data_IF_021898327793
#
_entry.id   IF_021898327793
#
_cell.length_a   1.000
_cell.length_b   1.000
_cell.length_c   1.000
_cell.angle_alpha   90.00
_cell.angle_beta   90.00
_cell.angle_gamma   90.00
#
_symmetry.space_group_name_H-M   'P 1'
#
loop_
_entity.id
_entity.type
_entity.pdbx_description
1 polymer ?
#
# COMPACT_ATOMS: atom_id res chain seq x y z
N UNK A 1 -13.28 26.91 -0.28
CA UNK A 1 -11.85 26.75 -0.18
C UNK A 1 -11.60 25.42 1.27
N UNK A 2 -11.82 26.08 3.10
CA UNK A 2 -11.91 25.36 3.78
C UNK A 2 -11.96 23.31 3.66
N UNK A 3 -12.57 22.55 2.73
CA UNK A 3 -12.32 21.74 2.29
C UNK A 3 -11.81 20.60 1.94
N UNK A 4 -11.22 21.67 0.79
CA UNK A 4 -9.84 20.91 -0.04
C UNK A 4 -8.73 20.80 0.67
N UNK A 5 -8.71 21.53 1.48
CA UNK A 5 -7.05 21.51 1.99
C UNK A 5 -7.07 19.89 3.62
N UNK A 6 -7.99 20.15 4.19
CA UNK A 6 -8.86 19.50 5.05
C UNK A 6 -8.87 17.85 4.42
N UNK A 7 -9.00 17.80 2.91
CA UNK A 7 -9.60 16.30 2.22
C UNK A 7 -8.38 16.06 1.99
N UNK A 8 -7.45 16.96 1.49
CA UNK A 8 -5.93 16.62 1.24
C UNK A 8 -4.88 16.36 2.65
N UNK A 9 -4.88 16.46 3.17
CA UNK A 9 -4.61 16.40 4.56
C UNK A 9 -4.85 14.87 5.03
N UNK A 10 -6.26 14.50 5.14
CA UNK A 10 -7.17 13.83 5.28
C UNK A 10 -6.42 12.47 4.20
N UNK A 11 -6.70 12.45 3.24
CA UNK A 11 -6.42 11.37 2.03
C UNK A 11 -4.83 11.15 2.44
N UNK A 12 -3.90 11.62 2.98
CA UNK A 12 -2.12 11.88 3.03
C UNK A 12 -2.43 11.20 4.33
N UNK A 13 -2.72 11.31 5.51
CA UNK A 13 -2.89 10.68 6.81
C UNK A 13 -3.20 9.39 6.37
N UNK A 14 -4.55 9.35 5.92
CA UNK A 14 -5.09 7.62 5.57
C UNK A 14 -4.35 6.82 4.94
N UNK A 15 -3.96 7.22 3.79
CA UNK A 15 -2.70 6.63 2.60
C UNK A 15 -1.40 5.85 3.65
N UNK A 16 -0.97 6.75 4.41
CA UNK A 16 0.00 6.80 5.56
C UNK A 16 0.08 5.96 5.71
N UNK A 17 -1.07 5.86 6.94
CA UNK A 17 -1.44 5.20 7.92
C UNK A 17 -1.85 3.86 7.77
N UNK A 18 -2.75 3.44 6.65
CA UNK A 18 -3.43 2.53 6.38
C UNK A 18 -2.19 1.24 5.40
N UNK A 19 -0.89 2.03 4.85
CA UNK A 19 0.42 1.09 4.37
C UNK A 19 1.01 0.61 5.85
N UNK A 20 0.96 1.31 6.99
CA UNK A 20 1.86 1.24 8.02
C UNK A 20 1.00 0.18 8.77
N UNK A 21 -0.44 -0.01 8.50
CA UNK A 21 -1.23 -1.00 9.01
C UNK A 21 -0.94 -2.28 8.53
N UNK A 22 -1.10 -2.00 6.85
CA UNK A 22 -0.67 -3.55 5.93
C UNK A 22 0.61 -3.92 6.03
N UNK A 23 1.59 -3.17 6.68
CA UNK A 23 2.94 -3.64 6.53
C UNK A 23 3.07 -4.25 8.11
N UNK A 24 2.14 -3.85 9.45
CA UNK A 24 2.24 -4.61 10.72
C UNK A 24 1.20 -5.68 10.03
N UNK A 25 0.16 -6.00 9.62
CA UNK A 25 -1.02 -7.16 9.25
C UNK A 25 0.45 -8.00 8.71
N UNK A 26 1.01 -7.74 7.62
CA UNK A 26 2.17 -8.33 6.75
C UNK A 26 3.28 -9.31 7.56
N UNK A 27 3.67 -8.48 8.47
CA UNK A 27 4.98 -8.78 9.43
C UNK A 27 3.95 -9.88 10.70
N UNK A 28 3.46 -9.45 10.68
CA UNK A 28 2.86 -10.78 11.99
C UNK A 28 1.94 -11.71 10.93
N UNK A 29 1.72 -11.53 9.86
CA UNK A 29 1.02 -12.87 8.93
C UNK A 29 2.90 -14.01 8.36
N UNK A 30 4.02 -12.93 7.90
CA UNK A 30 4.80 -13.48 7.64
C UNK A 30 5.12 -15.27 8.34
N UNK A 31 5.98 -14.66 9.41
CA UNK A 31 6.12 -16.36 10.32
C UNK A 31 4.62 -17.63 10.01
N UNK A 32 4.23 -17.73 9.60
CA UNK A 32 3.05 -18.48 9.58
C UNK A 32 3.05 -18.99 8.11
N UNK A 33 4.15 -18.32 7.70
CA UNK A 33 4.40 -18.67 5.92
C UNK A 33 5.20 -18.45 5.55
N UNK A 34 6.21 -18.59 6.19
CA UNK A 34 7.64 -19.26 5.92
C UNK A 34 7.88 -20.73 5.58
N UNK A 35 6.87 -21.82 5.63
CA UNK A 35 7.21 -22.95 5.44
C UNK A 35 6.14 -23.23 4.09
N UNK A 36 5.39 -22.54 3.53
CA UNK A 36 4.58 -21.78 2.17
C UNK A 36 5.27 -21.61 1.22
N UNK A 37 5.28 -22.50 0.72
CA UNK A 37 6.44 -22.16 -0.48
C UNK A 37 5.66 -20.95 -1.45
N UNK A 38 6.05 -19.87 -2.00
CA UNK A 38 5.53 -18.76 -2.70
C UNK A 38 4.93 -18.64 -4.24
N UNK A 39 4.67 -17.82 -4.07
CA UNK A 39 4.42 -17.81 -5.89
C UNK A 39 5.22 -18.04 -6.80
N UNK A 40 5.43 -19.32 -7.80
CA UNK A 40 6.41 -19.54 -8.89
C UNK A 40 6.81 -18.28 -9.82
N UNK A 41 7.69 -17.82 -8.77
CA UNK A 41 8.13 -16.58 -9.76
C UNK A 41 9.28 -17.32 -10.82
N UNK A 42 8.73 -17.45 -12.00
CA UNK A 42 9.38 -18.21 -12.76
C UNK A 42 10.75 -18.55 -13.41
N UNK A 43 11.13 -19.55 -13.38
CA UNK A 43 13.02 -19.60 -13.15
C UNK A 43 13.56 -20.60 -12.01
N UNK A 44 12.80 -21.30 -11.63
CA UNK A 44 13.18 -22.49 -10.53
C UNK A 44 13.20 -22.01 -9.93
N UNK A 45 13.62 -20.62 -9.09
CA UNK A 45 13.63 -20.02 -7.84
C UNK A 45 12.05 -19.85 -7.26
N UNK A 46 11.77 -20.89 -5.85
CA UNK A 46 11.31 -21.02 -4.72
C UNK A 46 11.55 -19.71 -3.83
N UNK A 47 10.80 -18.65 -3.60
CA UNK A 47 10.45 -17.65 -2.84
C UNK A 47 9.57 -18.08 -1.79
N UNK A 48 9.75 -18.25 -0.23
CA UNK A 48 8.77 -18.02 0.45
C UNK A 48 7.59 -17.16 0.86
N UNK A 49 6.23 -17.19 1.00
CA UNK A 49 5.50 -16.69 1.43
C UNK A 49 5.65 -15.55 2.22
N UNK A 50 6.57 -16.17 3.63
CA UNK A 50 6.62 -15.39 4.25
C UNK A 50 7.69 -14.26 4.01
N UNK A 51 8.47 -14.65 3.20
CA UNK A 51 9.75 -13.64 2.84
C UNK A 51 9.41 -12.59 1.54
N UNK A 52 8.22 -12.88 1.14
CA UNK A 52 7.35 -12.02 0.17
C UNK A 52 6.57 -10.77 1.13
N UNK A 53 6.18 -11.36 2.04
CA UNK A 53 5.24 -10.41 3.14
C UNK A 53 5.82 -9.31 3.72
N UNK A 54 7.02 -10.18 4.29
CA UNK A 54 8.34 -9.45 4.93
C UNK A 54 8.81 -7.98 3.83
N UNK A 55 9.29 -7.93 2.50
CA UNK A 55 9.37 -7.37 1.78
C UNK A 55 8.41 -6.34 1.13
N UNK A 56 7.93 -6.33 1.36
CA UNK A 56 6.00 -6.24 1.22
C UNK A 56 6.31 -5.35 2.14
N UNK A 57 6.18 -5.49 3.39
CA UNK A 57 5.73 -4.84 4.11
C UNK A 57 7.05 -3.48 4.77
N UNK A 58 8.10 -4.46 4.27
CA UNK A 58 9.12 -2.99 4.03
C UNK A 58 9.08 -1.71 3.02
N UNK A 59 8.38 -2.17 2.31
CA UNK A 59 7.93 -0.84 0.81
C UNK A 59 6.89 -0.51 1.52
N UNK A 60 6.19 -0.85 2.12
CA UNK A 60 4.88 -0.62 2.97
C UNK A 60 5.25 0.51 3.91
N UNK A 61 6.16 0.25 4.89
CA UNK A 61 6.88 1.31 6.30
C UNK A 61 7.45 2.48 5.15
N UNK A 62 8.50 1.78 4.27
CA UNK A 62 8.99 2.97 3.35
C UNK A 62 8.43 3.66 3.00
N UNK A 63 7.28 3.56 1.95
CA UNK A 63 6.21 4.13 1.43
C UNK A 63 5.25 5.02 2.29
N UNK A 64 4.96 4.85 3.23
CA UNK A 64 3.96 5.01 4.80
C UNK A 64 4.66 6.28 5.42
N UNK A 65 6.33 5.95 5.95
CA UNK A 65 6.68 6.79 6.52
C UNK A 65 7.05 8.06 5.96
N UNK A 66 7.25 7.93 4.05
CA UNK A 66 7.67 8.98 3.52
C UNK A 66 6.70 9.53 3.25
N UNK A 67 5.48 9.47 2.75
CA UNK A 67 3.93 10.03 2.68
C UNK A 67 3.97 10.90 4.50
N UNK A 68 3.98 10.18 5.05
CA UNK A 68 3.40 10.55 6.41
C UNK A 68 4.94 12.18 6.81
N UNK A 69 5.79 11.61 6.33
CA UNK A 69 7.01 12.69 7.06
C UNK A 69 6.86 13.89 6.18
N UNK A 70 6.99 13.84 4.83
CA UNK A 70 7.37 14.71 3.67
C UNK A 70 6.57 14.52 2.40
N UNK A 71 4.79 14.79 2.73
CA UNK A 71 4.64 14.41 1.51
C UNK A 71 4.86 15.00 0.24
N UNK A 72 5.53 14.36 -0.96
CA UNK A 72 5.51 14.99 -2.05
C UNK A 72 4.84 14.03 -3.21
N UNK A 73 4.56 14.78 -4.18
CA UNK A 73 3.83 14.17 -5.39
C UNK A 73 4.11 12.59 -5.92
N UNK A 74 5.27 12.51 -5.81
CA UNK A 74 5.62 11.21 -6.01
C UNK A 74 5.66 10.00 -5.56
N UNK A 75 5.64 10.32 -3.85
CA UNK A 75 5.34 9.75 -2.63
C UNK A 75 3.85 8.94 -2.89
N UNK A 76 3.19 9.80 -3.22
CA UNK A 76 1.46 9.38 -3.52
C UNK A 76 1.46 8.39 -4.78
N UNK A 77 2.60 8.11 -5.27
CA UNK A 77 3.15 7.50 -6.63
C UNK A 77 3.51 6.01 -6.41
N UNK A 78 4.52 6.23 -5.55
CA UNK A 78 4.90 5.36 -4.69
C UNK A 78 3.84 4.55 -4.42
N UNK A 79 3.32 4.76 -3.25
CA UNK A 79 2.66 4.38 -2.44
C UNK A 79 1.37 3.35 -3.02
N UNK A 80 1.17 4.06 -3.95
CA UNK A 80 0.05 3.83 -5.16
C UNK A 80 0.55 2.44 -5.73
N UNK A 81 1.71 2.79 -6.49
CA UNK A 81 2.88 1.41 -6.70
C UNK A 81 2.94 0.43 -6.10
N UNK A 82 3.10 0.56 -4.76
CA UNK A 82 3.43 -0.44 -4.17
C UNK A 82 2.05 -1.21 -3.43
N UNK A 83 0.68 -0.38 -3.36
CA UNK A 83 -0.20 -1.12 -3.51
C UNK A 83 -1.04 -1.83 -3.98
N UNK A 84 -0.33 -1.71 -5.86
CA UNK A 84 -0.65 -1.90 -7.09
C UNK A 84 -0.30 -3.61 -7.09
N UNK A 85 1.39 -3.24 -6.33
CA UNK A 85 2.39 -4.53 -6.68
C UNK A 85 1.21 -5.41 -5.84
N UNK A 86 1.09 -5.05 -4.32
CA UNK A 86 0.52 -6.13 -3.38
C UNK A 86 -0.54 -6.58 -3.63
N UNK A 87 -1.90 -6.20 -4.37
CA UNK A 87 -3.09 -6.44 -4.80
C UNK A 87 -2.69 -7.17 -5.87
N UNK A 88 -2.03 -6.90 -7.21
CA UNK A 88 -1.08 -8.21 -7.77
C UNK A 88 -0.45 -9.47 -7.31
N UNK A 89 0.20 -9.58 -6.11
CA UNK A 89 0.38 -10.16 -5.43
C UNK A 89 -0.40 -10.93 -4.44
N UNK A 90 -0.99 -10.98 -4.25
CA UNK A 90 -2.13 -11.46 -2.85
C UNK A 90 -2.58 -12.68 -3.35
N UNK A 91 -3.59 -12.51 -4.28
CA UNK A 91 -4.36 -13.14 -4.82
C UNK A 91 -3.41 -14.48 -5.32
N UNK A 92 -2.23 -14.46 -5.68
CA UNK A 92 -1.10 -15.43 -6.23
C UNK A 92 -0.76 -16.24 -5.36
N UNK A 93 -1.17 -16.16 -3.84
CA UNK A 93 -0.69 -16.46 -2.76
C UNK A 93 -1.31 -18.27 -2.59
N UNK A 94 -0.51 -18.87 -2.60
CA UNK A 94 -0.95 -21.07 -2.21
C UNK A 94 -1.98 -20.70 -1.14
N UNK A 95 -1.62 -20.48 0.27
CA UNK A 95 -2.08 -20.63 1.35
C UNK A 95 -2.56 -18.81 2.03
N UNK A 96 -3.91 -19.75 2.28
CA UNK A 96 -4.53 -18.50 3.19
C UNK A 96 -3.56 -17.64 4.24
N UNK A 97 -4.24 -16.25 4.62
CA UNK A 97 -3.27 -15.89 5.94
C UNK A 97 -4.14 -15.61 7.31
N UNK A 98 -4.71 -16.67 7.93
CA UNK A 98 -5.16 -16.95 8.82
C UNK A 98 -4.88 -16.41 10.21
N UNK A 99 -5.26 -15.23 10.64
CA UNK A 99 -5.05 -14.65 11.97
C UNK A 99 -6.42 -15.10 12.93
N UNK A 100 -5.50 -15.68 13.79
CA UNK A 100 -6.71 -15.71 15.15
C UNK A 100 -6.70 -14.42 15.94
N UNK A 101 -7.76 -14.25 16.55
CA UNK A 101 -8.50 -12.83 16.97
C UNK A 101 -8.68 -13.28 18.57
N UNK A 102 -9.12 -14.56 19.09
CA UNK A 102 -9.47 -15.05 20.81
C UNK A 102 -11.16 -15.45 20.45
N UNK A 103 -11.37 -15.68 19.26
CA UNK A 103 -12.65 -15.72 19.16
C UNK A 103 -13.13 -16.42 17.70
N UNK A 104 -12.38 -15.58 16.63
CA UNK A 104 -12.33 -15.76 14.99
C UNK A 104 -10.92 -16.01 14.42
N UNK A 105 -11.13 -16.68 13.64
CA UNK A 105 -10.17 -16.84 12.37
C UNK A 105 -10.76 -16.07 11.33
N UNK A 106 -9.45 -14.73 11.07
CA UNK A 106 -9.87 -14.02 9.71
C UNK A 106 -8.68 -14.54 8.72
N UNK A 107 -9.02 -14.30 7.40
CA UNK A 107 -8.41 -14.01 6.53
C UNK A 107 -7.86 -12.83 6.11
N UNK A 108 -6.30 -12.55 6.60
CA UNK A 108 -6.15 -10.96 6.60
C UNK A 108 -6.02 -10.89 5.11
N UNK A 109 -5.79 -11.47 4.04
CA UNK A 109 -5.97 -11.59 2.77
C UNK A 109 -6.94 -9.95 2.66
N UNK A 110 -8.11 -10.20 2.77
CA UNK A 110 -9.39 -9.37 2.44
C UNK A 110 -9.21 -7.88 2.94
N UNK A 111 -8.51 -8.22 4.61
CA UNK A 111 -8.44 -6.99 5.15
C UNK A 111 -7.18 -6.25 4.56
N UNK A 112 -6.19 -6.95 3.99
CA UNK A 112 -5.11 -6.18 3.66
C UNK A 112 -5.47 -5.61 2.00
N UNK A 113 -6.30 -6.31 0.82
CA UNK A 113 -6.74 -6.01 -0.23
C UNK A 113 -7.27 -5.16 0.35
N UNK A 114 -8.12 -4.97 0.74
CA UNK A 114 -9.48 -3.34 1.08
C UNK A 114 -8.54 -2.16 1.43
N UNK A 115 -7.51 -2.17 2.13
CA UNK A 115 -6.48 -1.06 2.76
C UNK A 115 -5.75 -0.77 1.41
N UNK A 116 -5.39 -1.92 0.55
CA UNK A 116 -4.45 -1.71 -0.92
C UNK A 116 -5.01 -0.64 -2.04
N UNK A 117 -6.77 -1.22 -1.93
CA UNK A 117 -7.40 -0.73 -2.89
C UNK A 117 -7.56 0.80 -1.79
N UNK A 118 -7.92 1.18 -1.01
CA UNK A 118 -8.14 2.38 -0.26
C UNK A 118 -6.80 3.20 -0.37
N UNK A 119 -5.52 2.45 -0.20
CA UNK A 119 -4.67 3.68 -0.64
C UNK A 119 -4.12 3.79 -1.88
N UNK A 120 -4.51 3.04 -2.59
CA UNK A 120 -4.43 2.87 -4.28
C UNK A 120 -5.30 4.36 -4.74
N UNK A 121 -6.80 4.75 -3.98
CA UNK A 121 -7.58 5.71 -4.09
C UNK A 121 -7.22 6.74 -3.54
N UNK A 122 -6.25 6.79 -2.55
CA UNK A 122 -5.93 7.76 -1.85
C UNK A 122 -4.38 8.57 -2.60
N UNK A 123 -3.94 7.65 -2.57
CA UNK A 123 -2.77 8.15 -3.54
C UNK A 123 -2.67 8.56 -4.94
N UNK A 124 -3.23 8.04 -5.17
CA UNK A 124 -3.73 9.00 -7.20
C UNK A 124 -4.52 10.02 -6.10
N UNK A 125 -5.42 10.12 -5.25
CA UNK A 125 -5.89 11.44 -5.48
C UNK A 125 -5.07 12.35 -4.70
N UNK A 126 -4.08 12.21 -4.17
CA UNK A 126 -3.16 12.94 -4.23
C UNK A 126 -2.26 13.52 -4.73
N UNK A 127 -2.17 12.69 -5.59
CA UNK A 127 -1.05 12.86 -7.10
C UNK A 127 -1.98 13.79 -8.23
N UNK A 128 -3.31 13.18 -8.29
CA UNK A 128 -4.30 14.03 -9.29
C UNK A 128 -4.61 15.97 -8.61
N UNK A 129 -4.32 15.54 -7.68
CA UNK A 129 -4.68 17.08 -6.86
C UNK A 129 -3.33 17.97 -7.18
N UNK A 130 -1.98 16.97 -7.16
CA UNK A 130 -1.02 18.08 -7.49
C UNK A 130 -0.52 18.11 -8.85
N UNK A 131 -1.11 17.16 -9.65
CA UNK A 131 -1.07 17.66 -11.17
C UNK A 131 -1.98 18.46 -11.41
N UNK A 132 -2.92 19.00 -11.18
CA UNK A 132 -3.95 19.94 -11.61
C UNK A 132 -3.28 21.10 -11.38
N UNK A 133 -3.02 21.58 -9.78
CA UNK A 133 -1.81 22.80 -9.31
C UNK A 133 -0.71 23.08 -10.28
N UNK A 134 -0.26 22.01 -10.52
CA UNK A 134 1.13 22.72 -11.25
C UNK A 134 0.48 22.81 -13.07
N UNK A 135 -0.57 22.13 -13.62
CA UNK A 135 -1.06 22.42 -14.45
C UNK A 135 -1.66 23.77 -14.82
N UNK A 136 -2.52 24.17 -13.94
CA UNK A 136 -3.33 25.29 -14.03
C UNK A 136 -2.54 26.67 -13.48
N UNK A 137 -0.97 26.44 -13.35
CA UNK A 137 -0.18 27.12 -13.08
C UNK A 137 0.14 27.98 -14.39
N UNK A 138 0.24 26.94 -15.12
CA UNK A 138 1.63 26.93 -16.30
C UNK A 138 0.50 27.76 -17.70
N UNK A 139 -0.64 27.32 -17.50
CA UNK A 139 -1.64 27.91 -18.71
C UNK A 139 -1.95 29.48 -18.41
N UNK A 140 -1.88 29.73 -17.56
CA UNK A 140 -1.95 31.31 -17.51
C UNK A 140 -0.99 32.18 -17.73
N UNK A 141 0.22 31.84 -18.28
CA UNK A 141 1.17 32.45 -18.85
C UNK A 141 1.54 32.22 -20.15
N UNK A 142 1.13 32.38 -21.39
CA UNK A 142 0.76 33.13 -22.42
C UNK A 142 1.58 33.99 -22.61
N UNK A 143 2.48 34.74 -23.13
CA UNK A 143 2.90 35.84 -23.21
C UNK A 143 2.10 36.73 -24.02
#
# INVERSE_FOLDING_TARGET
MKNRAAFRLGSRLWAGSALLGVAILSLLAAPQLDAAEGALLGGGLAISQGAILRVLAVFDVLAGSAILVRPRSYQGLAAAAVAIVSLWLIPRFSRPILMDFGGFTLDVRVVIFLLEVSVVLAGLTVTAFWLTRNFGTRTGQEP
#
